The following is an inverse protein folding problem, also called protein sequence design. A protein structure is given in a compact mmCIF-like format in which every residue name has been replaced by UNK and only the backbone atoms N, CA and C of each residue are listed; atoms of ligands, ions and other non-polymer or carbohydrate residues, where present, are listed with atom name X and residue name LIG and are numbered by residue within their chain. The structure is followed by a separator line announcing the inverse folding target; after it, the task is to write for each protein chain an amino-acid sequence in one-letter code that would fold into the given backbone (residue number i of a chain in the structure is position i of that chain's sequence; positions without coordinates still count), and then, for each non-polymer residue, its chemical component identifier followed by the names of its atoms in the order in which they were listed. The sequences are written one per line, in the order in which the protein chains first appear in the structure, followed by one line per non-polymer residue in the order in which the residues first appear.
data_IF_445143054952
#
_entry.id   IF_445143054952
#
_cell.length_a   1.000
_cell.length_b   1.000
_cell.length_c   1.000
_cell.angle_alpha   90.00
_cell.angle_beta   90.00
_cell.angle_gamma   90.00
#
_symmetry.space_group_name_H-M   'P 1'
#
loop_
_entity.id
_entity.type
_entity.pdbx_description
1 polymer ?
#
# COMPACT_ATOMS: atom_id res chain seq x y z
N UNK A 1 5.10 -8.58 -3.87
CA UNK A 1 4.01 -9.26 -4.56
C UNK A 1 2.76 -9.41 -3.80
N UNK A 2 1.48 -9.12 -4.00
CA UNK A 2 0.34 -9.37 -3.34
C UNK A 2 0.13 -10.64 -2.95
N UNK A 3 0.15 -11.08 -1.60
CA UNK A 3 -0.48 -12.10 -1.62
C UNK A 3 -1.69 -12.47 -1.03
N UNK A 4 -2.56 -13.01 -1.57
CA UNK A 4 -3.93 -13.19 -1.18
C UNK A 4 -4.21 -13.82 0.24
N UNK A 5 -4.59 -13.25 1.35
CA UNK A 5 -4.84 -13.99 2.72
C UNK A 5 -5.33 -15.57 2.40
N UNK A 6 -5.02 -16.38 3.13
CA UNK A 6 -5.73 -17.75 2.77
C UNK A 6 -6.88 -18.00 3.46
N UNK A 7 -6.91 -16.93 5.20
CA UNK A 7 -8.21 -16.72 5.70
C UNK A 7 -9.27 -16.22 4.69
N UNK A 8 -8.80 -15.10 4.40
CA UNK A 8 -9.53 -14.57 3.31
C UNK A 8 -10.31 -15.43 1.97
N UNK A 9 -9.57 -15.95 1.35
CA UNK A 9 -9.39 -16.69 0.14
C UNK A 9 -10.58 -17.57 0.46
N UNK A 10 -10.45 -18.63 1.62
CA UNK A 10 -11.17 -19.23 2.21
C UNK A 10 -12.80 -18.88 2.54
N UNK A 11 -12.87 -18.04 3.12
CA UNK A 11 -14.20 -17.55 3.66
C UNK A 11 -14.71 -16.36 2.31
N UNK A 12 -13.81 -16.32 0.63
CA UNK A 12 -14.81 -15.25 -0.34
C UNK A 12 -14.39 -14.10 -0.21
N UNK A 13 -13.32 -13.61 1.15
CA UNK A 13 -13.38 -12.25 0.83
C UNK A 13 -12.89 -11.32 -0.05
N UNK A 14 -13.77 -10.38 -0.30
CA UNK A 14 -12.85 -9.63 -1.53
C UNK A 14 -13.20 -8.13 -1.01
N UNK A 15 -12.14 -6.93 -1.09
CA UNK A 15 -12.39 -5.76 -0.96
C UNK A 15 -10.90 -4.89 -1.81
N UNK A 16 -10.86 -3.83 -1.52
CA UNK A 16 -10.56 -2.50 -2.12
C UNK A 16 -9.63 -1.92 -0.67
N UNK A 17 -8.55 -1.70 -0.58
CA UNK A 17 -7.55 -1.23 0.18
C UNK A 17 -7.29 0.05 -0.26
N UNK A 18 -7.38 1.04 0.15
CA UNK A 18 -6.75 2.23 0.20
C UNK A 18 -5.98 2.91 1.02
N UNK A 19 -4.50 3.01 0.99
CA UNK A 19 -3.57 3.09 1.49
C UNK A 19 -2.81 4.88 1.45
N UNK A 20 -2.37 5.01 2.49
CA UNK A 20 -1.71 6.28 1.88
C UNK A 20 0.07 6.05 2.50
N UNK A 21 1.19 6.73 1.74
CA UNK A 21 2.25 6.22 1.95
C UNK A 21 3.20 7.64 2.41
N UNK A 22 4.25 8.03 2.14
CA UNK A 22 5.18 9.01 2.32
C UNK A 22 6.12 8.41 1.87
N UNK A 23 6.71 9.13 0.02
CA UNK A 23 8.26 8.64 -0.36
C UNK A 23 8.91 9.91 -0.26
N UNK A 24 10.23 9.45 0.82
CA UNK A 24 10.81 10.67 1.05
C UNK A 24 11.88 10.94 0.74
N UNK A 25 12.96 12.13 0.69
CA UNK A 25 13.87 12.54 -0.33
C UNK A 25 14.95 11.60 -1.07
N UNK A 26 15.44 10.79 0.09
CA UNK A 26 15.95 9.60 -0.28
C UNK A 26 15.30 7.86 -1.51
N UNK A 27 14.18 8.28 -1.22
CA UNK A 27 13.07 7.21 -1.96
C UNK A 27 12.49 6.49 -1.04
N UNK A 28 12.56 6.50 0.57
CA UNK A 28 12.24 5.57 1.42
C UNK A 28 11.03 5.77 1.12
N UNK A 29 10.11 4.69 2.02
CA UNK A 29 8.70 4.62 1.91
C UNK A 29 8.19 5.19 3.59
N UNK A 30 7.42 5.78 4.03
CA UNK A 30 7.34 5.88 5.29
C UNK A 30 6.16 5.93 5.38
N UNK A 31 5.34 6.45 6.87
CA UNK A 31 4.26 6.52 7.24
C UNK A 31 3.19 6.05 6.67
N UNK A 32 3.13 4.87 6.54
CA UNK A 32 2.40 3.69 5.92
C UNK A 32 1.12 3.51 6.85
N UNK A 33 -0.32 4.15 6.20
CA UNK A 33 -1.59 3.52 6.66
C UNK A 33 -2.56 3.73 6.03
N UNK A 34 -3.64 2.96 6.15
CA UNK A 34 -4.85 2.63 5.66
C UNK A 34 -5.85 3.76 5.84
N UNK A 35 -6.31 4.35 4.93
CA UNK A 35 -7.33 5.54 4.57
C UNK A 35 -8.38 4.59 4.50
N UNK A 36 -8.76 3.79 4.10
CA UNK A 36 -9.51 2.78 3.79
C UNK A 36 -9.71 1.53 3.51
N UNK A 37 -10.63 0.64 4.90
CA UNK A 37 -10.16 -0.68 5.00
C UNK A 37 -11.01 -1.16 3.60
N UNK A 38 -10.45 -2.18 3.41
CA UNK A 38 -10.95 -3.02 2.75
C UNK A 38 -11.98 -4.29 2.66
N UNK A 39 -12.95 -4.28 4.15
CA UNK A 39 -14.03 -4.32 4.87
C UNK A 39 -13.22 -6.02 5.93
N UNK A 40 -11.96 -6.58 5.58
CA UNK A 40 -11.72 -7.55 6.31
C UNK A 40 -9.93 -6.74 7.36
N UNK A 41 -9.43 -7.26 7.84
CA UNK A 41 -8.27 -6.48 8.73
C UNK A 41 -7.02 -7.64 8.11
N UNK A 42 -7.88 -8.76 7.52
CA UNK A 42 -6.43 -9.31 6.63
C UNK A 42 -6.23 -8.84 5.40
N UNK A 43 -6.96 -8.49 4.93
CA UNK A 43 -6.56 -7.51 3.42
C UNK A 43 -5.98 -6.66 3.74
N UNK A 44 -6.46 -6.05 4.87
CA UNK A 44 -5.69 -4.10 5.60
C UNK A 44 -4.21 -4.80 5.57
N UNK A 45 -4.02 -5.46 6.82
CA UNK A 45 -2.48 -6.23 6.53
C UNK A 45 -2.21 -6.67 5.79
N UNK A 46 -2.08 -7.17 5.31
CA UNK A 46 -1.89 -7.36 3.49
C UNK A 46 -0.75 -6.48 2.77
N UNK A 47 -2.46 -5.58 2.55
CA UNK A 47 -1.79 -4.07 1.48
C UNK A 47 -0.66 -3.47 2.41
N UNK A 48 -0.55 -3.31 3.44
CA UNK A 48 0.18 -2.67 4.42
C UNK A 48 1.52 -3.73 4.04
N UNK A 49 1.37 -4.57 4.49
CA UNK A 49 2.94 -5.38 4.42
C UNK A 49 3.52 -5.06 2.81
N UNK A 50 2.81 -5.01 1.89
CA UNK A 50 3.09 -5.14 0.49
C UNK A 50 3.89 -3.82 0.41
N UNK A 51 3.22 -2.61 0.88
CA UNK A 51 3.95 -1.23 0.49
C UNK A 51 5.03 -1.39 1.51
N UNK A 52 4.99 -1.56 2.34
CA UNK A 52 6.50 -1.50 3.35
C UNK A 52 7.09 -2.35 2.89
N UNK A 53 6.80 -3.59 1.75
CA UNK A 53 7.89 -3.96 1.43
C UNK A 53 8.46 -3.57 0.01
N UNK A 54 7.84 -2.84 -0.77
CA UNK A 54 8.18 -2.01 -1.61
C UNK A 54 9.83 -1.31 -1.93
N UNK A 55 10.85 -1.73 -3.10
CA UNK A 55 11.83 -1.46 -2.84
C UNK A 55 11.67 0.31 -3.22
N UNK A 56 12.79 0.98 -2.81
CA UNK A 56 12.78 2.68 -3.06
C UNK A 56 12.10 3.32 -4.10
N UNK A 57 11.77 3.66 -3.91
CA UNK A 57 11.08 4.53 -5.17
C UNK A 57 11.22 5.96 -5.46
N UNK A 58 11.58 6.50 -6.65
CA UNK A 58 12.26 7.43 -7.44
C UNK A 58 11.35 8.65 -6.52
N UNK A 59 12.30 9.32 -6.05
CA UNK A 59 11.59 10.68 -5.05
C UNK A 59 11.06 11.41 -5.77
N UNK A 60 9.99 12.55 -5.40
CA UNK A 60 9.57 13.52 -6.29
C UNK A 60 10.63 14.53 -6.62
N UNK A 61 10.42 15.27 -7.33
CA UNK A 61 11.33 16.59 -7.67
C UNK A 61 10.34 18.01 -8.03
N UNK A 62 11.38 18.91 -7.22
CA UNK A 62 10.43 20.08 -7.19
C UNK A 62 12.10 21.36 -7.50
N UNK A 63 11.82 21.80 -8.80
CA UNK A 63 12.99 22.50 -9.52
C UNK A 63 14.13 21.55 -9.33
N UNK A 64 14.60 20.44 -9.71
CA UNK A 64 15.81 20.03 -9.99
C UNK A 64 15.94 19.11 -8.28
N UNK A 65 15.28 19.26 -7.53
CA UNK A 65 15.84 18.66 -5.77
C UNK A 65 14.02 17.88 -5.66
N UNK A 66 15.13 16.59 -5.47
CA UNK A 66 14.14 15.92 -4.41
C UNK A 66 13.35 16.32 -3.00
N UNK A 67 11.96 16.06 -3.23
CA UNK A 67 10.91 16.29 -2.43
C UNK A 67 9.94 14.96 -1.73
N UNK A 68 9.74 15.05 -0.28
CA UNK A 68 9.09 14.24 -0.27
C UNK A 68 7.45 14.82 -0.66
N UNK A 69 6.89 13.42 -0.68
CA UNK A 69 5.32 13.73 -1.40
C UNK A 69 4.50 11.96 -1.14
N UNK A 70 3.59 12.79 -0.66
CA UNK A 70 2.28 11.76 -0.07
C UNK A 70 1.49 11.32 -1.27
N UNK A 71 1.48 9.51 -1.35
CA UNK A 71 0.88 9.26 -2.48
C UNK A 71 -0.41 8.75 -1.66
N UNK A 72 -1.71 8.18 -2.56
CA UNK A 72 -2.75 7.62 -2.15
C UNK A 72 -2.81 6.15 -3.09
N UNK A 73 -2.75 4.76 -2.88
CA UNK A 73 -3.41 3.93 -3.45
C UNK A 73 -3.93 2.87 -3.26
N UNK A 74 -5.08 2.44 -4.36
CA UNK A 74 -5.60 1.13 -3.88
C UNK A 74 -4.75 0.28 -4.19
N UNK A 75 -5.38 -1.28 -2.90
CA UNK A 75 -4.77 -2.44 -3.22
C UNK A 75 -5.87 -3.34 -3.72
N UNK A 76 -6.04 -4.22 -4.38
CA UNK A 76 -7.26 -5.03 -4.36
C UNK A 76 -7.18 -6.08 -4.65
N UNK A 77 -8.15 -6.49 -3.87
CA UNK A 77 -7.99 -8.29 -3.68
C UNK A 77 -9.76 -8.57 -4.45
N UNK A 78 -9.13 -9.63 -5.39
CA UNK A 78 -10.35 -9.88 -5.86
C UNK A 78 -10.00 -11.38 -6.48
N UNK A 79 -11.17 -12.11 -5.88
CA UNK A 79 -11.17 -13.66 -6.33
C UNK A 79 -11.11 -13.89 -7.60
N UNK A 80 -11.08 -14.73 -8.44
CA UNK A 80 -11.34 -15.46 -9.72
C UNK A 80 -12.50 -16.13 -9.75
#
# INVERSE_FOLDING_TARGET
NVKYPVIAQENGIQGRVICQFVVNKDGSIVEVEVVRSGGDPSLDKEAVRVIKSMPKWKPGQQRGKPVRVKYTVPVNFKLQ
#
